data_IF_235342736413
#
_entry.id   IF_235342736413
#
_cell.length_a   1.000
_cell.length_b   1.000
_cell.length_c   1.000
_cell.angle_alpha   90.00
_cell.angle_beta   90.00
_cell.angle_gamma   90.00
#
_symmetry.space_group_name_H-M   'P 1'
#
loop_
_entity.id
_entity.type
_entity.pdbx_description
1 polymer ?
#
# COMPACT_ATOMS: atom_id res chain seq x y z
N UNK A 1 -11.85 2.23 20.34
CA UNK A 1 -11.68 2.76 18.67
C UNK A 1 -12.13 1.99 17.95
N UNK A 2 -13.19 2.39 17.13
CA UNK A 2 -14.68 2.02 16.57
C UNK A 2 -14.34 1.13 15.37
N UNK A 3 -14.80 -0.47 15.12
CA UNK A 3 -14.37 -1.16 14.27
C UNK A 3 -14.39 -0.39 12.56
N UNK A 4 -13.41 -0.98 11.67
CA UNK A 4 -13.36 -0.47 10.57
C UNK A 4 -14.21 -0.75 9.65
N UNK A 5 -14.96 -0.83 8.61
CA UNK A 5 -16.02 -1.60 8.12
C UNK A 5 -15.20 -1.89 7.05
N UNK A 6 -15.67 -3.25 6.61
CA UNK A 6 -15.12 -4.75 5.55
C UNK A 6 -15.05 -3.76 4.75
N UNK A 7 -14.19 -3.98 3.32
CA UNK A 7 -14.04 -3.22 2.54
C UNK A 7 -15.24 -3.89 1.34
N UNK A 8 -16.17 -4.80 1.74
CA UNK A 8 -17.63 -5.12 0.38
C UNK A 8 -18.28 -4.17 1.39
N UNK A 9 -18.51 -3.94 2.62
CA UNK A 9 -18.91 -2.81 3.31
C UNK A 9 -19.29 -1.59 2.61
N UNK A 10 -17.33 -1.16 2.09
CA UNK A 10 -17.24 0.28 1.95
C UNK A 10 -17.61 0.35 0.49
N UNK A 11 -17.59 -0.84 -0.60
CA UNK A 11 -17.72 -0.82 -1.90
C UNK A 11 -19.16 -0.46 -2.26
N UNK A 12 -19.92 -1.44 -1.71
CA UNK A 12 -21.33 -1.40 -1.35
C UNK A 12 -21.88 -0.38 -0.94
N UNK A 13 -21.53 0.79 0.07
CA UNK A 13 -21.91 2.10 0.04
C UNK A 13 -21.41 2.92 -1.21
N UNK A 14 -20.04 2.88 -2.03
CA UNK A 14 -19.71 3.33 -2.88
C UNK A 14 -21.26 3.26 -4.32
N UNK A 15 -21.20 1.83 -4.54
CA UNK A 15 -22.51 1.56 -4.94
C UNK A 15 -23.74 2.06 -4.90
N UNK A 16 -24.08 2.30 -4.00
CA UNK A 16 -25.21 3.04 -3.41
C UNK A 16 -25.36 4.26 -3.61
N UNK A 17 -24.13 5.15 -3.17
CA UNK A 17 -23.56 6.61 -3.71
C UNK A 17 -24.03 7.08 -5.44
N UNK A 18 -23.23 5.71 -6.04
CA UNK A 18 -23.30 5.80 -7.21
C UNK A 18 -24.69 5.58 -8.21
N UNK A 19 -26.00 5.14 -7.33
CA UNK A 19 -27.04 4.90 -7.71
C UNK A 19 -27.66 6.08 -7.38
N UNK A 20 -27.20 7.14 -6.70
CA UNK A 20 -28.12 8.21 -6.26
C UNK A 20 -27.10 9.73 -6.74
N UNK A 21 -27.26 9.71 -8.18
CA UNK A 21 -26.24 10.91 -8.61
C UNK A 21 -26.32 12.27 -8.03
N UNK A 22 -27.86 12.56 -7.53
CA UNK A 22 -28.14 13.20 -6.64
C UNK A 22 -27.70 13.98 -5.65
N UNK A 23 -26.89 12.78 -4.85
CA UNK A 23 -26.53 12.76 -4.01
C UNK A 23 -25.26 13.89 -4.19
N UNK A 24 -25.22 14.79 -3.24
CA UNK A 24 -24.20 15.55 -2.70
C UNK A 24 -23.36 15.04 -1.87
N UNK A 25 -21.65 15.45 -1.67
CA UNK A 25 -20.83 14.77 -0.70
C UNK A 25 -21.29 14.30 0.61
N UNK A 26 -22.32 15.67 1.14
CA UNK A 26 -22.55 15.72 2.71
C UNK A 26 -24.16 14.60 2.84
N UNK A 27 -24.87 14.10 1.85
CA UNK A 27 -25.77 13.94 1.78
C UNK A 27 -25.67 12.57 1.95
N UNK A 28 -24.24 12.20 0.47
CA UNK A 28 -23.73 10.33 1.02
C UNK A 28 -22.94 10.14 2.47
N UNK A 29 -22.67 11.76 3.14
CA UNK A 29 -22.13 11.57 4.62
C UNK A 29 -23.43 10.75 5.38
N UNK A 30 -24.44 11.71 5.72
CA UNK A 30 -25.79 11.64 6.08
C UNK A 30 -26.20 9.79 5.66
N UNK A 31 -26.61 9.87 4.61
CA UNK A 31 -26.99 8.62 4.30
C UNK A 31 -26.17 6.99 4.74
N UNK A 32 -24.89 7.48 4.26
CA UNK A 32 -23.85 6.56 4.35
C UNK A 32 -23.43 6.22 5.76
N UNK A 33 -23.93 7.14 7.17
CA UNK A 33 -23.52 6.93 8.11
C UNK A 33 -21.99 7.03 8.68
N UNK A 34 -21.05 7.59 7.52
CA UNK A 34 -19.88 7.76 7.37
C UNK A 34 -19.22 8.96 7.90
N UNK A 35 -17.66 9.28 8.68
CA UNK A 35 -17.96 10.36 8.93
C UNK A 35 -17.15 11.25 7.00
N UNK A 36 -17.30 12.44 7.29
CA UNK A 36 -16.74 12.62 6.04
C UNK A 36 -15.60 12.46 5.22
N UNK A 37 -14.33 12.44 5.82
CA UNK A 37 -13.36 12.10 4.87
C UNK A 37 -13.10 10.58 4.45
N UNK A 38 -13.94 9.97 5.04
CA UNK A 38 -14.23 8.17 4.80
C UNK A 38 -14.75 8.29 3.29
N UNK A 39 -16.12 8.80 2.81
CA UNK A 39 -16.67 8.52 1.80
C UNK A 39 -15.51 9.06 0.53
N UNK A 40 -15.46 10.03 0.48
CA UNK A 40 -14.11 11.05 -0.04
C UNK A 40 -12.99 9.72 -0.56
N UNK A 41 -12.22 9.17 1.11
CA UNK A 41 -11.71 8.30 0.82
C UNK A 41 -11.61 7.12 -0.20
N UNK A 42 -12.99 6.64 0.00
CA UNK A 42 -13.76 5.34 -0.70
C UNK A 42 -14.22 5.36 -2.30
N UNK A 43 -14.57 7.08 -2.09
CA UNK A 43 -14.81 7.28 -3.59
C UNK A 43 -13.69 7.15 -4.42
N UNK A 44 -12.24 7.84 -4.31
CA UNK A 44 -10.91 7.75 -4.94
C UNK A 44 -10.85 6.37 -5.16
N UNK A 45 -10.96 5.85 -4.22
CA UNK A 45 -10.85 4.04 -4.15
C UNK A 45 -11.09 3.08 -5.32
N UNK A 46 -12.41 3.19 -5.42
CA UNK A 46 -13.44 2.60 -5.88
C UNK A 46 -14.55 2.75 -6.68
N UNK A 47 -14.92 3.67 -6.81
CA UNK A 47 -15.53 4.38 -7.78
C UNK A 47 -15.76 4.20 -9.30
N UNK A 48 -14.46 3.94 -9.82
CA UNK A 48 -14.49 3.20 -11.34
C UNK A 48 -14.29 2.14 -11.09
N UNK A 49 -14.49 1.24 -10.02
CA UNK A 49 -14.41 -0.38 -9.97
C UNK A 49 -15.83 -1.22 -10.23
N UNK A 50 -15.57 -1.58 -11.70
CA UNK A 50 -17.44 -2.46 -11.82
C UNK A 50 -17.39 -3.35 -10.90
N UNK A 51 -16.29 -4.37 -10.46
CA UNK A 51 -16.27 -5.49 -9.71
C UNK A 51 -15.22 -5.02 -8.78
N UNK A 52 -15.08 -6.07 -7.41
CA UNK A 52 -14.03 -6.27 -6.38
C UNK A 52 -13.26 -7.05 -6.76
N UNK A 53 -11.90 -7.13 -6.34
CA UNK A 53 -11.02 -8.56 -6.57
C UNK A 53 -11.61 -9.34 -6.02
N UNK A 54 -11.43 -10.75 -6.54
CA UNK A 54 -12.24 -11.91 -5.71
C UNK A 54 -10.98 -11.95 -4.39
N UNK A 55 -9.71 -11.58 -4.66
CA UNK A 55 -8.96 -11.57 -3.67
C UNK A 55 -9.31 -10.36 -2.49
N UNK A 56 -10.31 -9.82 -1.94
CA UNK A 56 -10.50 -8.66 -1.45
C UNK A 56 -10.76 -9.43 0.25
N UNK A 57 -10.21 -10.22 0.86
CA UNK A 57 -10.39 -10.65 2.07
C UNK A 57 -10.62 -9.39 3.04
N UNK A 58 -11.49 -9.73 3.98
CA UNK A 58 -11.92 -8.29 4.77
C UNK A 58 -10.79 -7.51 5.14
N UNK A 59 -9.77 -7.68 4.82
CA UNK A 59 -8.50 -6.29 4.97
C UNK A 59 -7.38 -6.77 3.77
N UNK A 60 -7.56 -5.96 2.54
CA UNK A 60 -6.66 -6.06 1.60
C UNK A 60 -5.51 -4.81 1.65
N UNK A 61 -4.42 -5.37 2.38
CA UNK A 61 -3.37 -4.65 2.20
C UNK A 61 -3.00 -3.91 0.85
N UNK A 62 -3.08 -2.78 0.08
CA UNK A 62 -2.61 -2.43 -1.34
C UNK A 62 -1.25 -3.03 -1.17
N UNK A 63 -0.80 -3.54 -1.79
CA UNK A 63 0.62 -4.13 -2.45
C UNK A 63 1.53 -2.17 -2.04
N UNK A 64 2.19 -2.68 -1.07
CA UNK A 64 3.18 -1.27 -0.67
C UNK A 64 2.23 -0.55 0.41
N UNK A 65 1.61 -0.74 0.51
CA UNK A 65 0.87 -0.16 1.46
C UNK A 65 1.14 -0.34 2.93
N UNK A 66 2.65 -0.96 3.50
CA UNK A 66 3.44 -1.32 4.41
C UNK A 66 4.73 -0.14 4.66
N UNK A 67 4.96 0.58 5.99
CA UNK A 67 5.65 1.44 5.75
C UNK A 67 7.03 1.14 5.61
N UNK A 68 7.28 1.92 4.69
CA UNK A 68 8.52 1.88 3.30
C UNK A 68 9.64 1.59 4.64
N UNK A 69 10.26 0.07 3.80
CA UNK A 69 11.49 0.12 4.68
C UNK A 69 12.87 0.29 3.94
N UNK A 70 13.47 1.76 4.99
CA UNK A 70 14.26 2.55 4.73
C UNK A 70 15.51 2.38 4.55
N UNK A 71 16.07 1.34 5.60
CA UNK A 71 17.16 0.47 5.78
C UNK A 71 17.55 -0.71 4.93
N UNK A 72 16.79 -0.81 4.07
CA UNK A 72 16.78 -1.75 2.89
C UNK A 72 18.12 -1.71 2.12
N UNK A 73 18.31 -1.20 1.73
CA UNK A 73 19.51 -0.73 0.94
C UNK A 73 20.71 -0.90 1.97
N UNK A 74 21.07 0.09 2.43
CA UNK A 74 22.20 -0.37 3.54
C UNK A 74 22.16 -1.62 4.49
N UNK A 75 21.54 -2.08 4.84
CA UNK A 75 21.42 -3.77 5.29
C UNK A 75 21.56 -5.05 4.44
N UNK A 76 21.34 -4.81 3.16
CA UNK A 76 21.94 -5.10 1.93
C UNK A 76 23.31 -5.00 1.71
N UNK A 77 23.63 -4.00 1.60
CA UNK A 77 25.38 -3.35 1.89
C UNK A 77 26.38 -3.68 2.84
N UNK A 78 25.54 -4.14 3.88
CA UNK A 78 26.23 -4.64 5.55
C UNK A 78 26.13 -5.76 5.27
N UNK A 79 25.24 -7.14 4.72
CA UNK A 79 25.41 -8.52 4.23
C UNK A 79 26.21 -8.82 3.10
N UNK A 80 26.26 -7.99 2.59
CA UNK A 80 27.12 -8.21 1.12
C UNK A 80 28.77 -8.30 1.78
N UNK A 81 29.16 -7.07 2.38
CA UNK A 81 30.13 -6.64 2.79
C UNK A 81 30.74 -7.70 3.91
N UNK A 82 29.73 -8.02 4.71
CA UNK A 82 30.36 -9.43 5.51
C UNK A 82 30.11 -10.68 4.69
N UNK A 83 29.82 -10.73 4.20
CA UNK A 83 29.90 -11.95 3.16
C UNK A 83 31.08 -12.14 2.32
N UNK A 84 31.31 -10.73 1.81
CA UNK A 84 33.32 -10.55 1.69
C UNK A 84 33.88 -10.57 2.44
N UNK A 85 34.01 -10.57 3.81
CA UNK A 85 34.37 -10.64 4.51
C UNK A 85 35.29 -11.52 5.36
N UNK A 86 34.18 -12.65 5.16
CA UNK A 86 33.93 -13.63 5.77
C UNK A 86 34.34 -14.89 4.56
N UNK A 87 34.46 -14.72 3.45
CA UNK A 87 35.36 -15.56 2.26
C UNK A 87 36.43 -15.44 2.06
N UNK A 88 37.17 -14.23 2.46
CA UNK A 88 38.82 -14.12 2.75
C UNK A 88 39.06 -13.33 1.90
N UNK A 89 40.17 -12.37 2.00
CA UNK A 89 40.42 -11.13 1.30
C UNK A 89 41.85 -11.94 0.54
N UNK A 90 41.95 -12.63 -0.23
CA UNK A 90 43.30 -12.79 -0.92
C UNK A 90 43.28 -12.37 -2.83
N UNK A 91 41.88 -11.80 -2.88
CA UNK A 91 41.62 -10.91 -4.69
C UNK A 91 41.34 -10.22 -5.44
N UNK A 92 41.53 -8.57 -4.25
CA UNK A 92 40.92 -7.66 -4.53
C UNK A 92 42.12 -6.78 -4.69
N UNK A 93 43.16 -6.60 -3.58
CA UNK A 93 44.45 -5.95 -3.74
C UNK A 93 45.09 -5.78 -5.09
N UNK A 94 45.00 -6.88 -5.88
CA UNK A 94 46.11 -6.58 -7.41
C UNK A 94 45.24 -6.42 -8.51
N UNK A 95 43.52 -5.78 -8.14
CA UNK A 95 43.06 -5.19 -9.47
C UNK A 95 42.80 -3.40 -9.32
N UNK A 96 43.13 -2.54 -8.55
CA UNK A 96 43.77 -1.64 -8.40
C UNK A 96 44.78 -0.91 -8.66
N UNK A 97 46.01 -2.02 -9.16
CA UNK A 97 47.41 -1.52 -9.00
C UNK A 97 47.76 -2.06 -10.11
N UNK A 98 46.74 -2.27 -11.42
CA UNK A 98 47.57 -2.31 -13.05
C UNK A 98 45.78 -1.52 -13.43
N UNK A 99 46.36 -0.15 -13.55
CA UNK A 99 45.56 0.28 -14.69
C UNK A 99 46.11 1.89 -14.77
N UNK A 100 47.52 2.59 -14.71
CA UNK A 100 47.64 3.88 -15.51
C UNK A 100 47.64 4.91 -14.14
#
# INVERSE_FOLDING_TARGET
MGKKPLIKEQWMKIQIWKQHPEWTTNDAVKHLHAMRPTPLSWKKKYWNMEKLPPEAADRFRTPEGGRKYKLHDYEESVLVLRLMFARGWESIALRYYVIY
#
